data_IF_083119730893
#
_entry.id   IF_083119730893
#
_cell.length_a   1.000
_cell.length_b   1.000
_cell.length_c   1.000
_cell.angle_alpha   90.00
_cell.angle_beta   90.00
_cell.angle_gamma   90.00
#
_symmetry.space_group_name_H-M   'P 1'
#
loop_
_entity.id
_entity.type
_entity.pdbx_description
1 polymer ?
#
# COMPACT_ATOMS: atom_id res chain seq x y z
N UNK A 1 -28.86 4.30 -16.92
CA UNK A 1 -28.89 2.87 -16.17
C UNK A 1 -27.73 3.50 -15.19
N UNK A 2 -28.34 3.10 -13.95
CA UNK A 2 -27.89 3.73 -12.95
C UNK A 2 -26.68 2.95 -12.34
N UNK A 3 -25.65 3.48 -11.92
CA UNK A 3 -24.35 2.28 -11.43
C UNK A 3 -24.02 2.62 -10.09
N UNK A 4 -23.46 1.23 -9.42
CA UNK A 4 -22.93 1.83 -7.75
C UNK A 4 -22.49 2.62 -6.92
N UNK A 5 -22.02 3.77 -7.91
CA UNK A 5 -21.46 5.05 -7.63
C UNK A 5 -22.72 5.92 -7.67
N UNK A 6 -23.53 5.79 -8.20
CA UNK A 6 -24.20 6.76 -8.70
C UNK A 6 -25.05 6.96 -7.53
N UNK A 7 -25.51 6.14 -6.04
CA UNK A 7 -26.24 6.61 -5.12
C UNK A 7 -24.84 7.45 -3.72
N UNK A 8 -23.56 6.85 -3.98
CA UNK A 8 -22.93 7.92 -3.48
C UNK A 8 -22.46 9.07 -3.76
N UNK A 9 -22.25 9.27 -5.27
CA UNK A 9 -22.08 10.52 -5.51
C UNK A 9 -23.41 11.85 -5.23
N UNK A 10 -24.45 11.00 -5.31
CA UNK A 10 -25.98 11.97 -4.80
C UNK A 10 -25.68 11.96 -3.64
N UNK A 11 -25.44 11.44 -2.88
CA UNK A 11 -25.23 11.46 -0.91
C UNK A 11 -24.87 12.14 -0.61
N UNK A 12 -23.45 11.83 -1.20
CA UNK A 12 -22.51 13.24 -1.08
C UNK A 12 -22.65 14.76 -1.03
N UNK A 13 -23.33 15.17 -2.76
CA UNK A 13 -23.96 16.33 -3.35
C UNK A 13 -25.50 16.53 -2.24
N UNK A 14 -25.63 15.95 -1.56
CA UNK A 14 -27.01 16.44 -1.02
C UNK A 14 -26.20 16.52 0.45
N UNK A 15 -25.66 15.62 1.17
CA UNK A 15 -24.66 16.40 2.40
C UNK A 15 -23.75 17.65 2.37
N UNK A 16 -23.01 17.89 0.87
CA UNK A 16 -22.23 18.62 0.53
C UNK A 16 -23.14 20.26 0.68
N UNK A 17 -24.44 20.13 0.11
CA UNK A 17 -25.19 21.09 0.33
C UNK A 17 -26.24 21.35 1.62
N UNK A 18 -26.24 20.80 2.22
CA UNK A 18 -27.02 21.00 3.62
C UNK A 18 -25.51 21.81 4.54
N UNK A 19 -24.28 20.94 4.67
CA UNK A 19 -23.22 21.43 5.49
C UNK A 19 -22.61 22.55 5.00
N UNK A 20 -23.12 23.30 3.34
CA UNK A 20 -23.05 24.84 3.10
C UNK A 20 -21.61 24.86 2.30
N UNK A 21 -21.03 23.52 1.92
CA UNK A 21 -19.86 23.42 1.47
C UNK A 21 -20.47 23.81 0.08
N UNK A 22 -19.27 24.78 -1.17
CA UNK A 22 -19.43 24.83 -2.53
C UNK A 22 -19.29 23.26 -3.05
N UNK A 23 -20.86 22.79 -3.72
CA UNK A 23 -21.15 22.00 -4.29
C UNK A 23 -20.80 21.61 -5.80
N UNK A 24 -19.94 20.10 -6.08
CA UNK A 24 -19.85 19.72 -7.03
C UNK A 24 -21.00 19.25 -7.52
N UNK A 25 -21.49 19.04 -9.21
CA UNK A 25 -22.09 18.61 -9.56
C UNK A 25 -22.01 16.80 -9.58
N UNK A 26 -23.42 16.11 -9.73
CA UNK A 26 -23.04 14.62 -9.77
C UNK A 26 -22.43 14.37 -10.74
N UNK A 27 -22.63 14.46 -11.34
CA UNK A 27 -21.33 14.49 -12.54
C UNK A 27 -20.14 14.57 -12.56
N UNK A 28 -19.88 15.28 -11.73
CA UNK A 28 -18.03 16.24 -11.38
C UNK A 28 -17.94 14.93 -10.15
N UNK A 29 -19.20 14.32 -9.10
CA UNK A 29 -18.78 13.82 -8.34
C UNK A 29 -18.31 12.29 -8.53
N UNK A 30 -18.61 12.14 -10.24
CA UNK A 30 -18.10 10.69 -10.97
C UNK A 30 -16.67 10.89 -11.28
N UNK A 31 -16.15 12.40 -11.29
CA UNK A 31 -14.80 12.60 -12.10
C UNK A 31 -13.63 12.17 -10.62
N UNK A 32 -14.31 12.71 -10.06
CA UNK A 32 -13.83 12.64 -8.75
C UNK A 32 -13.51 11.54 -7.86
N UNK A 33 -15.03 10.41 -8.24
CA UNK A 33 -14.79 9.17 -7.56
C UNK A 33 -14.02 8.38 -9.15
N UNK A 34 -13.86 8.90 -10.00
CA UNK A 34 -12.80 8.08 -10.96
C UNK A 34 -11.36 8.39 -10.34
N UNK A 35 -11.06 9.39 -10.03
CA UNK A 35 -9.44 10.37 -9.48
C UNK A 35 -9.55 8.91 -8.03
N UNK A 36 -10.50 9.09 -7.17
CA UNK A 36 -9.97 7.49 -6.00
C UNK A 36 -9.80 6.44 -6.52
N UNK A 37 -10.51 5.85 -7.45
CA UNK A 37 -10.36 4.85 -7.86
C UNK A 37 -9.08 4.77 -8.97
N UNK A 38 -8.18 5.93 -9.18
CA UNK A 38 -6.79 6.30 -9.84
C UNK A 38 -7.18 5.92 -11.28
N UNK A 39 -8.23 6.41 -12.00
CA UNK A 39 -8.44 6.78 -13.29
C UNK A 39 -8.45 8.18 -13.69
N UNK A 40 -7.83 8.87 -14.59
CA UNK A 40 -7.55 10.27 -14.65
C UNK A 40 -8.99 10.48 -14.94
N UNK A 41 -10.37 9.84 -15.47
CA UNK A 41 -11.68 10.60 -16.27
C UNK A 41 -12.21 9.76 -16.05
N UNK A 42 -14.08 9.92 -15.71
CA UNK A 42 -14.78 9.03 -15.50
C UNK A 42 -15.03 7.86 -16.90
N UNK A 43 -15.28 8.56 -17.70
CA UNK A 43 -15.00 7.90 -19.40
C UNK A 43 -14.65 6.79 -19.09
N UNK A 44 -13.41 6.65 -18.15
CA UNK A 44 -12.23 5.90 -19.30
C UNK A 44 -12.66 4.43 -17.79
N UNK A 45 -13.11 4.86 -16.42
CA UNK A 45 -13.77 4.35 -15.85
C UNK A 45 -14.89 3.84 -15.82
N UNK A 46 -15.61 4.12 -16.74
CA UNK A 46 -17.11 3.57 -17.07
C UNK A 46 -17.15 2.16 -17.38
N UNK A 47 -16.38 1.85 -18.28
CA UNK A 47 -16.36 0.09 -18.84
C UNK A 47 -15.55 -0.77 -17.87
N UNK A 48 -14.86 0.00 -16.73
CA UNK A 48 -14.45 -1.01 -15.72
C UNK A 48 -15.59 -1.39 -14.35
N UNK A 49 -16.46 -0.52 -14.39
CA UNK A 49 -17.46 -0.14 -13.49
C UNK A 49 -17.93 -1.73 -13.20
N UNK A 50 -17.96 -2.26 -13.64
CA UNK A 50 -18.57 -4.16 -13.57
C UNK A 50 -17.80 -4.94 -12.71
N UNK A 51 -16.39 -4.57 -13.68
CA UNK A 51 -15.41 -5.29 -13.04
C UNK A 51 -15.03 -4.54 -11.45
N UNK A 52 -14.92 -3.70 -11.19
CA UNK A 52 -14.66 -2.64 -9.99
C UNK A 52 -15.89 -3.17 -8.92
N UNK A 53 -17.14 -3.25 -9.21
CA UNK A 53 -17.86 -3.66 -8.71
C UNK A 53 -18.13 -5.08 -8.11
N UNK A 54 -17.78 -5.81 -9.07
CA UNK A 54 -17.51 -7.31 -8.11
C UNK A 54 -16.59 -7.53 -7.90
N UNK A 55 -15.31 -6.53 -7.78
CA UNK A 55 -13.95 -6.50 -7.37
C UNK A 55 -14.05 -6.37 -5.61
N UNK A 56 -15.06 -4.91 -5.38
CA UNK A 56 -15.61 -4.74 -4.15
C UNK A 56 -16.11 -5.62 -3.14
N UNK A 57 -17.35 -6.41 -4.17
CA UNK A 57 -17.96 -7.82 -3.23
C UNK A 57 -17.17 -8.90 -2.83
N UNK A 58 -15.40 -8.86 -2.99
CA UNK A 58 -15.09 -9.72 -2.51
C UNK A 58 -14.47 -10.05 -0.81
N UNK A 59 -14.62 -10.89 -0.50
CA UNK A 59 -14.16 -10.96 1.00
C UNK A 59 -12.68 -11.23 1.42
N UNK A 60 -11.49 -11.14 0.17
CA UNK A 60 -10.44 -10.99 0.18
C UNK A 60 -9.64 -9.85 -0.32
N UNK A 61 -10.79 -8.34 -0.94
CA UNK A 61 -10.33 -7.42 -1.46
C UNK A 61 -10.46 -6.46 -0.43
N UNK A 62 -8.89 -5.47 -0.55
CA UNK A 62 -9.06 -3.94 -0.10
C UNK A 62 -8.92 -3.16 -1.00
N UNK A 63 -9.67 -2.12 -0.74
CA UNK A 63 -9.72 -0.66 -1.51
C UNK A 63 -8.61 0.39 -1.06
N UNK A 64 -8.10 0.89 -1.80
CA UNK A 64 -7.21 1.87 -1.30
C UNK A 64 -7.22 3.08 -2.07
N UNK A 65 -8.00 3.92 -1.63
CA UNK A 65 -7.96 5.14 -2.37
C UNK A 65 -7.05 6.37 -2.81
N UNK A 66 -6.69 7.23 -3.88
CA UNK A 66 -6.05 7.89 -4.26
C UNK A 66 -6.85 9.25 -4.00
N UNK A 67 -6.78 9.61 -2.55
CA UNK A 67 -7.18 10.87 -1.74
C UNK A 67 -6.69 12.35 -2.78
N UNK A 68 -5.01 11.75 -2.68
CA UNK A 68 -4.31 13.17 -2.82
C UNK A 68 -4.97 13.23 -5.07
N UNK A 69 -4.90 12.53 -5.23
CA UNK A 69 -5.64 12.39 -6.98
C UNK A 69 -6.99 13.13 -6.71
N UNK A 70 -7.60 12.91 -6.12
CA UNK A 70 -8.87 12.62 -5.89
C UNK A 70 -9.28 14.27 -5.33
N UNK A 71 -8.88 15.28 -4.74
CA UNK A 71 -8.56 16.52 -3.99
C UNK A 71 -8.30 17.23 -4.96
N UNK A 72 -7.21 17.07 -5.71
CA UNK A 72 -6.50 17.44 -7.34
C UNK A 72 -7.81 18.05 -7.79
N UNK A 73 -8.46 16.68 -8.11
CA UNK A 73 -9.26 16.66 -9.08
C UNK A 73 -10.88 17.77 -8.94
N UNK A 74 -10.58 17.48 -7.47
CA UNK A 74 -12.35 18.25 -6.82
C UNK A 74 -11.77 19.67 -6.93
N UNK A 75 -10.60 19.81 -6.60
CA UNK A 75 -9.84 21.64 -6.60
C UNK A 75 -10.43 22.60 -7.87
N UNK A 76 -9.52 21.69 -8.88
CA UNK A 76 -10.19 22.15 -10.48
C UNK A 76 -11.17 22.26 -10.56
N UNK A 77 -12.33 21.20 -10.66
CA UNK A 77 -13.79 21.18 -10.47
C UNK A 77 -14.68 22.67 -9.89
N UNK A 78 -14.06 22.72 -8.29
CA UNK A 78 -14.58 23.96 -8.27
C UNK A 78 -14.02 25.27 -8.49
N UNK A 79 -12.81 25.19 -9.21
CA UNK A 79 -12.43 26.76 -9.83
C UNK A 79 -10.84 27.18 -8.88
N UNK A 80 -10.26 27.98 -9.73
CA UNK A 80 -9.01 28.34 -9.11
C UNK A 80 -9.11 29.55 -8.20
N UNK A 81 -9.59 29.52 -6.85
CA UNK A 81 -10.13 30.54 -5.84
C UNK A 81 -9.07 29.35 -5.08
N UNK A 82 -8.57 29.90 -3.86
CA UNK A 82 -7.69 29.78 -2.33
C UNK A 82 -9.02 29.08 -1.44
N UNK A 83 -10.17 29.71 -1.32
CA UNK A 83 -11.44 29.30 -0.80
C UNK A 83 -11.79 28.10 -0.91
N UNK A 84 -11.45 27.14 -2.11
CA UNK A 84 -12.23 26.29 -2.97
C UNK A 84 -11.06 24.86 -2.19
N UNK A 85 -9.76 25.16 -1.88
CA UNK A 85 -8.84 23.74 -1.39
C UNK A 85 -9.52 23.57 -0.12
N UNK A 86 -10.03 23.91 0.68
CA UNK A 86 -10.99 23.56 2.25
C UNK A 86 -11.90 22.99 1.45
N UNK A 87 -12.95 23.66 0.60
CA UNK A 87 -14.11 22.65 0.15
C UNK A 87 -13.67 21.77 -0.85
N UNK A 88 -12.80 21.32 -1.78
CA UNK A 88 -12.36 20.12 -2.26
C UNK A 88 -12.26 19.26 -1.35
N UNK A 89 -11.15 19.55 -0.39
CA UNK A 89 -10.83 18.39 0.70
C UNK A 89 -12.42 17.86 1.29
N UNK A 90 -13.45 18.49 1.61
CA UNK A 90 -14.53 18.18 2.53
C UNK A 90 -15.39 17.62 1.38
N UNK A 91 -15.28 17.95 -0.41
CA UNK A 91 -16.57 17.02 -0.91
C UNK A 91 -15.90 15.94 -1.21
N UNK A 92 -14.52 15.45 -1.25
CA UNK A 92 -13.45 14.39 -0.99
C UNK A 92 -13.86 13.71 0.24
N UNK A 93 -13.98 13.65 1.47
CA UNK A 93 -14.26 13.42 2.79
C UNK A 93 -15.60 12.71 2.72
N UNK A 94 -16.28 13.53 2.03
CA UNK A 94 -18.14 13.02 2.02
C UNK A 94 -18.07 11.78 1.28
N UNK A 95 -17.56 11.87 0.26
CA UNK A 95 -17.39 11.43 -1.27
C UNK A 95 -16.74 10.14 -0.67
N UNK A 96 -15.87 9.57 0.14
CA UNK A 96 -15.11 8.81 1.03
C UNK A 96 -15.85 8.44 2.00
N UNK A 97 -16.71 8.84 2.64
CA UNK A 97 -17.91 8.38 3.46
C UNK A 97 -18.97 7.52 3.17
N UNK A 98 -19.21 8.14 2.10
CA UNK A 98 -20.50 7.29 1.46
C UNK A 98 -19.48 5.92 0.57
N UNK A 99 -18.49 6.12 0.27
CA UNK A 99 -17.84 4.75 -0.37
C UNK A 99 -17.68 3.68 0.69
N UNK A 100 -17.17 3.93 1.82
CA UNK A 100 -17.21 3.31 3.06
C UNK A 100 -17.91 1.64 2.92
N UNK A 101 -19.05 2.39 2.94
CA UNK A 101 -19.96 0.91 2.98
C UNK A 101 -20.11 0.27 1.91
N UNK A 102 -19.55 0.10 1.03
CA UNK A 102 -19.37 -0.35 -0.53
C UNK A 102 -18.71 -1.83 -0.68
N UNK A 103 -17.31 -2.01 0.29
CA UNK A 103 -15.99 -2.90 0.12
C UNK A 103 -17.16 -3.68 0.68
N UNK A 104 -16.75 -5.02 0.60
CA UNK A 104 -17.17 -6.14 1.55
C UNK A 104 -15.45 -6.13 2.72
N UNK A 105 -14.70 -6.26 2.32
CA UNK A 105 -13.06 -5.91 2.33
C UNK A 105 -13.10 -4.47 3.16
N UNK A 106 -11.68 -4.28 3.26
CA UNK A 106 -10.88 -3.07 4.38
C UNK A 106 -10.78 -1.89 3.11
N UNK A 107 -11.30 -0.30 4.04
CA UNK A 107 -10.76 0.51 2.92
C UNK A 107 -9.90 1.62 3.84
N UNK A 108 -8.84 1.97 2.66
CA UNK A 108 -7.59 2.22 2.83
C UNK A 108 -7.40 3.89 2.35
N UNK A 109 -7.14 4.69 2.83
CA UNK A 109 -6.49 5.96 2.38
C UNK A 109 -5.14 6.17 2.79
N UNK A 110 -3.85 5.04 2.61
CA UNK A 110 -2.53 5.09 2.76
C UNK A 110 -2.51 3.69 2.05
N UNK A 111 -1.48 3.40 1.18
CA UNK A 111 -0.50 2.60 0.93
C UNK A 111 0.01 1.89 1.96
N UNK A 112 0.36 2.56 3.12
CA UNK A 112 1.27 2.62 4.14
C UNK A 112 0.11 1.85 5.39
N UNK A 113 -0.93 2.16 5.73
CA UNK A 113 -1.98 1.41 6.28
C UNK A 113 -2.09 0.01 6.35
N UNK A 114 -2.25 -0.32 4.92
CA UNK A 114 -2.60 -1.81 3.87
C UNK A 114 -1.31 -2.52 4.25
N UNK A 115 -0.25 -1.85 4.01
CA UNK A 115 1.19 -2.52 4.40
C UNK A 115 1.34 -3.12 6.06
N UNK A 116 0.86 -1.83 6.98
CA UNK A 116 0.22 -2.47 8.42
C UNK A 116 -0.34 -3.87 8.54
N UNK A 117 -1.16 -3.59 8.18
CA UNK A 117 -2.11 -4.50 8.07
C UNK A 117 -2.11 -6.18 7.49
N UNK A 118 -0.97 -6.39 6.28
CA UNK A 118 -1.29 -7.21 4.87
C UNK A 118 0.17 -7.68 5.00
N UNK A 119 1.08 -6.56 5.33
CA UNK A 119 2.45 -7.27 4.83
C UNK A 119 3.36 -7.53 6.73
N UNK A 120 3.06 -6.37 7.20
CA UNK A 120 4.10 -6.61 8.69
C UNK A 120 3.65 -7.83 9.49
N UNK A 121 2.56 -8.09 9.71
CA UNK A 121 2.28 -9.45 10.15
C UNK A 121 3.04 -10.76 9.41
N UNK A 122 3.50 -10.84 8.46
CA UNK A 122 4.10 -11.99 8.17
C UNK A 122 5.33 -11.56 7.26
N UNK A 123 5.84 -10.79 7.10
CA UNK A 123 7.32 -10.46 6.68
C UNK A 123 8.25 -11.01 7.49
N UNK A 124 8.04 -11.51 8.93
CA UNK A 124 9.37 -11.87 9.35
C UNK A 124 9.39 -13.27 9.74
N UNK A 125 8.18 -14.11 9.81
CA UNK A 125 7.91 -15.41 9.62
C UNK A 125 8.28 -15.84 7.91
N UNK A 126 8.16 -15.54 7.11
CA UNK A 126 8.66 -15.44 5.89
C UNK A 126 10.03 -15.65 6.03
N UNK A 127 10.70 -14.80 6.21
CA UNK A 127 12.34 -14.21 6.16
C UNK A 127 12.75 -15.06 6.51
N UNK A 128 12.05 -15.57 8.13
CA UNK A 128 13.01 -16.83 9.00
C UNK A 128 12.61 -18.38 8.43
N UNK A 129 12.03 -18.73 7.62
CA UNK A 129 11.44 -19.99 6.94
C UNK A 129 12.26 -19.93 5.89
N UNK A 130 12.88 -18.70 5.19
CA UNK A 130 13.83 -18.79 4.03
C UNK A 130 15.38 -19.27 4.64
N UNK A 131 15.33 -19.15 6.14
CA UNK A 131 17.12 -19.43 6.13
C UNK A 131 17.40 -21.02 5.99
N UNK A 132 16.10 -21.72 6.50
CA UNK A 132 15.98 -22.90 6.35
C UNK A 132 15.68 -23.64 4.77
N UNK A 133 14.61 -22.74 3.99
CA UNK A 133 14.09 -23.29 2.60
C UNK A 133 15.04 -23.14 1.51
N UNK A 134 15.54 -22.02 1.41
CA UNK A 134 16.41 -21.20 0.46
C UNK A 134 17.56 -21.47 0.47
N UNK A 135 18.17 -22.41 -0.70
CA UNK A 135 20.03 -22.54 -0.44
C UNK A 135 20.81 -21.45 -0.42
N UNK A 136 19.92 -20.20 -1.06
CA UNK A 136 20.95 -19.02 -1.67
C UNK A 136 20.97 -18.47 -0.34
N UNK A 137 19.61 -18.14 0.55
CA UNK A 137 19.91 -17.66 1.77
C UNK A 137 20.39 -18.31 2.82
N UNK A 138 20.55 -19.51 2.77
CA UNK A 138 21.14 -20.80 3.82
C UNK A 138 22.68 -20.31 3.97
N UNK A 139 23.11 -20.66 2.36
CA UNK A 139 24.66 -20.41 1.95
C UNK A 139 25.00 -18.69 2.60
N UNK A 140 24.51 -17.78 2.79
CA UNK A 140 24.82 -16.65 3.16
C UNK A 140 24.75 -16.53 4.73
N UNK A 141 23.94 -17.20 5.22
CA UNK A 141 23.78 -17.52 6.57
C UNK A 141 24.76 -17.78 7.19
N UNK A 142 24.78 -19.49 6.47
CA UNK A 142 26.84 -19.92 7.02
C UNK A 142 27.55 -18.94 7.19
N UNK A 143 27.77 -18.02 6.30
CA UNK A 143 28.76 -16.81 6.44
C UNK A 143 29.08 -16.16 7.90
N UNK A 144 28.05 -16.13 8.43
CA UNK A 144 28.38 -14.90 9.54
C UNK A 144 28.43 -16.29 11.17
N UNK A 145 28.68 -15.68 12.09
CA UNK A 145 29.45 -16.44 13.14
C UNK A 145 28.77 -17.12 14.02
N UNK A 146 27.10 -15.94 14.20
CA UNK A 146 26.15 -16.24 15.08
C UNK A 146 25.01 -16.31 14.04
N UNK A 147 24.08 -17.29 14.88
CA UNK A 147 22.64 -17.95 14.06
C UNK A 147 22.35 -16.73 14.59
N UNK A 148 21.73 -16.31 13.20
CA UNK A 148 20.75 -15.16 13.02
C UNK A 148 18.96 -15.88 12.98
N UNK A 149 18.13 -15.07 13.52
CA UNK A 149 17.30 -15.74 13.92
C UNK A 149 16.25 -14.47 14.36
N UNK A 150 16.85 -13.03 14.57
CA UNK A 150 16.01 -11.75 14.99
C UNK A 150 15.42 -11.31 13.38
N UNK A 151 14.70 -10.66 13.08
CA UNK A 151 14.06 -9.81 12.09
C UNK A 151 13.95 -8.36 12.24
N UNK A 152 14.40 -7.76 11.75
CA UNK A 152 14.55 -5.86 11.45
C UNK A 152 14.50 -5.15 10.78
N UNK A 153 13.13 -4.45 10.73
CA UNK A 153 12.80 -3.92 9.47
C UNK A 153 13.72 -2.94 9.07
N UNK A 154 14.51 -2.91 7.96
CA UNK A 154 15.08 -1.80 7.25
C UNK A 154 15.08 -0.90 6.74
N UNK A 155 13.94 -1.01 5.00
CA UNK A 155 13.44 -0.40 4.82
C UNK A 155 12.72 -0.70 3.62
N UNK A 156 11.88 -0.08 2.78
CA UNK A 156 10.94 -0.52 1.65
C UNK A 156 10.94 0.54 0.64
N UNK A 157 12.29 0.09 -0.42
CA UNK A 157 12.01 0.70 -0.80
C UNK A 157 10.98 0.52 -2.20
N UNK A 158 9.88 1.65 -2.15
CA UNK A 158 8.90 1.24 -2.99
C UNK A 158 9.17 1.29 -4.32
N UNK A 159 9.25 0.09 -4.58
CA UNK A 159 9.05 -0.44 -6.18
C UNK A 159 7.85 -0.62 -6.71
N UNK A 160 6.94 -0.01 -7.59
CA UNK A 160 5.90 -0.07 -8.04
C UNK A 160 4.58 0.67 -7.18
N UNK A 161 4.79 1.98 -7.39
CA UNK A 161 3.14 2.52 -6.43
C UNK A 161 2.27 1.59 -7.20
N UNK A 162 0.75 1.38 -6.29
CA UNK A 162 -0.07 0.62 -6.26
C UNK A 162 -1.02 1.10 -8.01
N UNK A 163 -0.54 2.19 -8.04
CA UNK A 163 -1.43 2.85 -9.14
C UNK A 163 -0.81 2.66 -10.93
N UNK A 164 0.66 1.99 -11.01
CA UNK A 164 1.53 1.88 -11.92
C UNK A 164 1.06 0.46 -12.16
N UNK A 165 1.13 -0.85 -11.67
CA UNK A 165 0.66 -2.16 -12.05
C UNK A 165 -0.65 -2.50 -12.29
N UNK A 166 -1.34 -2.94 -13.26
CA UNK A 166 -2.72 -3.22 -13.86
C UNK A 166 -3.28 -5.02 -13.41
N UNK A 167 -1.72 -5.79 -13.58
CA UNK A 167 -2.26 -7.05 -12.59
C UNK A 167 -1.53 -7.46 -11.36
N UNK A 168 -0.77 -7.14 -10.98
CA UNK A 168 0.25 -7.41 -9.92
C UNK A 168 0.82 -6.19 -9.37
N UNK A 169 0.58 -5.86 -8.12
CA UNK A 169 0.78 -4.52 -6.83
C UNK A 169 2.12 -5.71 -6.27
N UNK A 170 3.41 -4.90 -6.59
CA UNK A 170 4.38 -5.61 -5.93
C UNK A 170 5.05 -4.63 -4.71
N UNK A 171 5.38 -4.66 -3.46
CA UNK A 171 5.84 -4.46 -2.45
C UNK A 171 7.37 -5.01 -1.83
N UNK A 172 8.63 -4.04 -2.32
CA UNK A 172 9.43 -4.31 -1.69
C UNK A 172 9.81 -4.49 -0.13
N UNK A 173 10.63 -5.38 -0.02
CA UNK A 173 10.84 -5.36 1.64
C UNK A 173 12.08 -5.99 1.88
N UNK A 174 12.94 -4.50 2.53
CA UNK A 174 14.10 -5.10 2.96
C UNK A 174 14.51 -5.07 4.48
N UNK A 175 15.17 -6.13 5.43
CA UNK A 175 15.09 -6.54 6.36
C UNK A 175 16.93 -6.90 6.63
N UNK A 176 16.90 -6.51 8.11
CA UNK A 176 17.84 -7.21 8.68
C UNK A 176 18.01 -8.48 9.68
N UNK A 177 18.26 -9.41 9.12
CA UNK A 177 17.89 -10.56 10.19
C UNK A 177 19.67 -10.78 11.11
N UNK A 178 19.26 -10.61 12.20
CA UNK A 178 20.42 -10.44 13.46
C UNK A 178 20.36 -11.64 14.19
N UNK A 179 21.79 -11.98 14.81
CA UNK A 179 22.09 -13.01 16.18
C UNK A 179 21.02 -12.30 16.96
N UNK A 180 20.30 -13.00 18.28
CA UNK A 180 19.59 -12.49 19.49
C UNK A 180 20.93 -12.00 20.30
N UNK A 181 21.04 -10.65 20.68
CA UNK A 181 21.07 -10.11 21.49
C UNK A 181 21.66 -11.15 23.24
N UNK A 182 22.84 -11.33 22.84
CA UNK A 182 23.04 -11.94 24.71
C UNK A 182 22.70 -10.71 25.58
N UNK A 183 22.03 -10.65 26.21
CA UNK A 183 21.66 -9.37 27.62
C UNK A 183 22.33 -8.37 27.56
N UNK A 184 21.66 -6.98 27.74
CA UNK A 184 21.83 -6.02 28.39
C UNK A 184 22.83 -4.87 27.86
N UNK A 185 24.10 -5.39 27.18
CA UNK A 185 24.95 -4.67 26.72
C UNK A 185 25.49 -5.13 25.39
N UNK A 186 25.35 -3.65 24.45
CA UNK A 186 25.77 -3.67 23.50
C UNK A 186 27.05 -4.58 23.20
N UNK A 187 26.51 -6.14 22.43
CA UNK A 187 27.16 -6.73 21.84
C UNK A 187 26.26 -6.63 20.50
N UNK A 188 26.29 -5.47 19.64
CA UNK A 188 26.16 -6.13 18.32
C UNK A 188 26.88 -7.18 17.49
N UNK A 189 26.32 -7.81 17.12
CA UNK A 189 26.69 -8.64 16.32
C UNK A 189 27.18 -8.24 14.77
N UNK A 190 28.67 -7.80 15.00
CA UNK A 190 28.85 -7.07 13.56
C UNK A 190 28.34 -7.85 12.53
N UNK A 191 28.28 -9.16 12.21
CA UNK A 191 27.62 -9.58 11.35
C UNK A 191 26.48 -9.83 11.25
N UNK A 192 25.46 -9.65 10.22
CA UNK A 192 24.18 -9.96 10.13
C UNK A 192 23.82 -9.85 8.58
N UNK A 193 22.66 -10.46 8.17
CA UNK A 193 22.15 -10.89 7.51
C UNK A 193 20.85 -9.31 6.90
N UNK A 194 21.83 -9.19 5.71
CA UNK A 194 20.46 -8.03 4.99
C UNK A 194 19.50 -8.80 3.68
N UNK A 195 18.53 -8.72 4.38
CA UNK A 195 18.09 -10.16 3.24
C UNK A 195 16.46 -8.82 2.66
N UNK A 196 15.98 -9.61 1.33
CA UNK A 196 15.34 -8.69 0.69
C UNK A 196 14.07 -9.50 -0.11
N UNK A 197 13.24 -9.16 -0.47
CA UNK A 197 12.31 -10.05 -0.93
C UNK A 197 10.95 -8.71 -1.80
N UNK A 198 10.52 -9.16 -2.55
CA UNK A 198 8.66 -9.11 -3.10
C UNK A 198 8.06 -9.43 -1.82
N UNK A 199 6.66 -8.76 -1.89
CA UNK A 199 5.21 -8.80 -1.56
C UNK A 199 4.47 -8.76 -2.87
N UNK A 200 4.04 -9.71 -2.97
CA UNK A 200 2.82 -9.25 -4.33
C UNK A 200 1.57 -9.47 -4.32
N UNK A 201 0.70 -8.71 -4.31
CA UNK A 201 -0.89 -8.71 -4.32
C UNK A 201 -1.52 -8.76 -6.04
N UNK A 202 -2.70 -9.47 -6.16
CA UNK A 202 -3.12 -9.41 -7.03
C UNK A 202 -4.16 -8.00 -7.48
N UNK A 203 -4.01 -7.62 -8.31
CA UNK A 203 -4.77 -6.25 -8.59
C UNK A 203 -6.52 -6.45 -9.35
N UNK A 204 -7.62 -6.61 -8.81
CA UNK A 204 -8.56 -6.52 -8.97
C UNK A 204 -9.47 -5.94 -10.12
N UNK A 205 -8.43 -4.30 -9.64
CA UNK A 205 -8.96 -3.38 -10.87
C UNK A 205 -7.96 -2.05 -10.35
N UNK A 206 -7.88 -0.93 -10.20
CA UNK A 206 -6.46 0.06 -10.02
C UNK A 206 -6.76 0.09 -8.79
N UNK A 207 -8.01 0.24 -7.41
CA UNK A 207 -7.84 0.91 -6.47
C UNK A 207 -7.91 -0.84 -5.79
N UNK A 208 -8.15 -1.71 -6.78
CA UNK A 208 -8.31 -3.08 -5.56
C UNK A 208 -7.50 -4.10 -5.76
N UNK A 209 -7.10 -4.22 -4.51
CA UNK A 209 -6.14 -5.40 -4.94
C UNK A 209 -6.58 -6.96 -3.52
N UNK A 210 -6.18 -7.54 -3.57
CA UNK A 210 -6.61 -9.08 -3.13
C UNK A 210 -5.24 -8.69 -1.55
N UNK A 211 -6.33 -9.21 -0.76
CA UNK A 211 -5.20 -8.99 0.87
C UNK A 211 -4.43 -10.16 0.73
N UNK A 212 -4.36 -11.42 0.04
CA UNK A 212 -3.56 -12.41 0.00
C UNK A 212 -2.06 -12.49 -0.64
N UNK A 213 -1.40 -11.84 0.46
CA UNK A 213 0.13 -12.00 0.15
C UNK A 213 0.78 -12.80 -0.54
N UNK A 214 1.54 -12.65 -1.85
CA UNK A 214 2.72 -13.61 -2.03
C UNK A 214 3.95 -13.06 -1.78
N UNK A 215 4.94 -13.66 -1.29
CA UNK A 215 6.05 -13.23 -1.14
C UNK A 215 6.91 -14.27 -2.29
N UNK A 216 7.76 -13.76 -2.88
CA UNK A 216 8.60 -14.29 -3.74
C UNK A 216 9.90 -14.81 -3.16
N UNK A 217 10.45 -15.61 -2.99
CA UNK A 217 12.05 -15.88 -2.50
C UNK A 217 12.97 -14.90 -2.21
N UNK A 218 13.12 -15.04 -0.39
CA UNK A 218 14.68 -13.80 -0.45
C UNK A 218 15.77 -13.70 -1.13
N UNK A 219 16.18 -13.14 -0.89
CA UNK A 219 17.70 -12.96 -1.16
C UNK A 219 18.16 -12.57 0.02
N UNK A 220 19.96 -12.94 0.40
CA UNK A 220 20.14 -12.20 1.20
C UNK A 220 21.88 -11.84 1.12
N UNK A 221 22.50 -11.17 2.22
CA UNK A 221 24.02 -10.62 1.45
C UNK A 221 24.46 -10.57 3.07
N UNK A 222 25.53 -11.83 3.37
CA UNK A 222 26.05 -11.59 4.53
C UNK A 222 26.98 -10.21 4.85
N UNK A 223 26.68 -9.47 6.11
CA UNK A 223 27.26 -8.55 6.28
C UNK A 223 27.75 -8.34 7.53
N UNK A 224 29.00 -7.45 7.45
CA UNK A 224 29.34 -7.08 8.77
C UNK A 224 29.54 -5.50 8.93
N UNK A 225 29.01 -4.91 9.85
CA UNK A 225 28.77 -3.19 10.31
C UNK A 225 30.61 -2.51 11.19
N UNK A 226 31.38 -2.18 10.63
CA UNK A 226 32.89 -1.81 10.85
C UNK A 226 32.31 -0.57 11.67
N UNK A 227 32.23 -0.16 12.88
CA UNK A 227 32.67 0.83 13.79
C UNK A 227 32.96 2.12 13.13
N UNK A 228 34.20 2.15 12.10
CA UNK A 228 34.66 3.13 11.28
C UNK A 228 33.84 3.96 10.24
N UNK A 229 32.77 2.99 9.67
CA UNK A 229 32.37 3.30 8.33
C UNK A 229 30.29 3.33 8.74
N UNK A 230 29.75 4.47 8.61
CA UNK A 230 28.26 4.42 8.45
C UNK A 230 27.75 3.12 7.23
N UNK A 231 28.66 2.42 6.93
CA UNK A 231 27.99 1.12 6.14
C UNK A 231 28.82 0.05 6.13
N UNK A 232 27.89 -1.14 6.42
CA UNK A 232 28.21 -2.39 6.27
C UNK A 232 28.98 -2.72 4.95
N UNK A 233 30.07 -3.97 5.17
CA UNK A 233 30.62 -4.80 4.22
C UNK A 233 30.24 -6.01 3.87
N UNK A 234 30.23 -6.26 2.77
CA UNK A 234 29.94 -7.47 2.45
C UNK A 234 30.96 -8.76 2.91
N UNK A 235 30.77 -10.13 3.46
CA UNK A 235 30.73 -10.48 3.99
C UNK A 235 31.44 -12.07 2.56
N UNK A 236 32.48 -12.50 2.32
CA UNK A 236 32.87 -13.02 0.97
C UNK A 236 32.57 -14.41 1.30
#
# INVERSE_FOLDING_TARGET
MSNFLSTPALSAQQKAKTLGIPVLSRSQYLEVAASLFGYEQYKLMKPSLPGIESGLKRADAALILDVGSANRRAYRLLGDDHANFKAAKQNVELLVDELRSLPAGPLYMSEDDFYLDHVQPFYEAHFLSQLNTNPQVSAEHDKVREHCSRVEYQDSDFIKPVWVSREVWEVSLGVSIEAPKRTGTHNESDEYLLAWCEAQFQKLDRAIVSTRIHFLDARAQATRFYNTTSFGERIL
#
